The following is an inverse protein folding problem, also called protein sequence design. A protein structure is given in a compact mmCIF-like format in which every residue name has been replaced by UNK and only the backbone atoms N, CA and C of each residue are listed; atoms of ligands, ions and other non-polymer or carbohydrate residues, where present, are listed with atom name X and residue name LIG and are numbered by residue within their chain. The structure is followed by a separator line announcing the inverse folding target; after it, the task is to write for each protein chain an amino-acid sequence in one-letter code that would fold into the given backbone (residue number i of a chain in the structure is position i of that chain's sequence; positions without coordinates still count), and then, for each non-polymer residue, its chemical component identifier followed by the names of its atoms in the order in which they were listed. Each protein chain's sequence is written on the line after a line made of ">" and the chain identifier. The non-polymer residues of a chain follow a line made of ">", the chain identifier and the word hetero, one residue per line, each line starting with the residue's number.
data_IF_632605760991
#
_entry.id   IF_632605760991
#
_cell.length_a   1.000
_cell.length_b   1.000
_cell.length_c   1.000
_cell.angle_alpha   90.00
_cell.angle_beta   90.00
_cell.angle_gamma   90.00
#
_symmetry.space_group_name_H-M   'P 1'
#
loop_
_entity.id
_entity.type
_entity.pdbx_description
1 polymer ?
#
# COMPACT_ATOMS: atom_id res chain seq x y z
N UNK A 1 -1.71 -16.68 -12.29
CA UNK A 1 -1.89 -16.35 -13.84
C UNK A 1 -3.09 -17.13 -15.04
N UNK A 2 -3.27 -18.84 -14.05
CA UNK A 2 -3.62 -19.42 -15.29
C UNK A 2 -5.45 -19.54 -15.20
N UNK A 3 -5.91 -18.85 -14.27
CA UNK A 3 -7.38 -18.58 -14.27
C UNK A 3 -7.84 -16.95 -14.79
N UNK A 4 -6.77 -16.41 -15.70
CA UNK A 4 -6.77 -14.76 -15.94
C UNK A 4 -8.51 -14.73 -17.06
N UNK A 5 -8.46 -15.90 -17.91
CA UNK A 5 -9.59 -15.90 -18.86
C UNK A 5 -10.89 -16.19 -18.03
N UNK A 6 -10.68 -17.15 -17.07
CA UNK A 6 -12.25 -17.00 -16.48
C UNK A 6 -12.72 -16.38 -15.58
N UNK A 7 -11.80 -15.13 -15.18
CA UNK A 7 -11.80 -13.91 -14.34
C UNK A 7 -12.47 -12.75 -15.11
N UNK A 8 -11.43 -12.75 -16.31
CA UNK A 8 -12.16 -11.81 -17.90
C UNK A 8 -13.47 -12.00 -18.12
N UNK A 9 -13.72 -13.65 -17.82
CA UNK A 9 -15.07 -13.75 -18.69
C UNK A 9 -16.31 -12.83 -17.69
N UNK A 10 -15.82 -12.89 -16.49
CA UNK A 10 -17.07 -12.52 -15.71
C UNK A 10 -17.32 -11.26 -15.54
N UNK A 11 -16.57 -10.57 -16.33
CA UNK A 11 -16.70 -8.79 -16.65
C UNK A 11 -15.90 -8.31 -16.17
N UNK A 12 -14.54 -8.68 -15.30
CA UNK A 12 -13.52 -8.01 -14.20
C UNK A 12 -12.71 -7.31 -15.41
N UNK A 13 -12.45 -5.74 -14.74
CA UNK A 13 -11.81 -4.63 -15.28
C UNK A 13 -10.66 -4.61 -14.87
N UNK A 14 -10.57 -5.15 -13.17
CA UNK A 14 -9.67 -4.45 -12.65
C UNK A 14 -9.40 -5.77 -11.65
N UNK A 15 -8.66 -6.20 -11.22
CA UNK A 15 -7.59 -6.67 -10.25
C UNK A 15 -6.95 -6.11 -8.93
N UNK A 16 -8.03 -6.35 -7.77
CA UNK A 16 -6.88 -5.19 -6.41
C UNK A 16 -6.36 -6.84 -6.04
N UNK A 17 -5.34 -6.92 -6.11
CA UNK A 17 -4.51 -7.93 -5.16
C UNK A 17 -4.51 -7.01 -3.54
N UNK A 18 -5.00 -8.15 -2.25
CA UNK A 18 -4.69 -8.02 -1.18
C UNK A 18 -2.69 -7.97 -0.86
N UNK A 19 -2.27 -7.45 0.16
CA UNK A 19 -1.08 -6.98 0.40
C UNK A 19 -0.34 -8.17 0.52
N UNK A 20 0.89 -7.90 -0.66
CA UNK A 20 1.21 -9.63 -1.12
C UNK A 20 2.67 -9.25 -1.02
N UNK A 21 2.78 -7.99 0.51
CA UNK A 21 4.48 -7.65 0.98
C UNK A 21 4.55 -8.65 1.89
N UNK A 22 6.12 -8.97 2.53
CA UNK A 22 6.28 -9.54 3.19
C UNK A 22 6.12 -9.20 4.67
N UNK A 23 5.21 -10.36 5.80
CA UNK A 23 4.68 -10.00 6.65
C UNK A 23 5.46 -10.14 7.73
N UNK A 24 5.20 -9.20 8.88
CA UNK A 24 6.07 -9.31 9.78
C UNK A 24 5.07 -10.37 10.84
N UNK A 25 5.89 -10.91 12.19
CA UNK A 25 5.43 -12.39 12.97
C UNK A 25 5.94 -11.54 14.30
N UNK A 26 6.50 -10.27 14.33
CA UNK A 26 6.46 -10.02 16.14
C UNK A 26 4.89 -9.10 16.39
N UNK A 27 4.39 -9.83 17.10
CA UNK A 27 2.91 -9.29 17.77
C UNK A 27 2.33 -9.49 16.71
N UNK A 28 2.49 -10.19 15.20
CA UNK A 28 1.39 -10.45 14.46
C UNK A 28 0.20 -11.40 14.63
N UNK A 29 -1.11 -11.04 14.15
CA UNK A 29 -2.36 -11.90 14.42
C UNK A 29 -2.24 -12.38 12.92
N UNK A 30 -1.25 -12.75 12.00
CA UNK A 30 -1.03 -13.41 10.67
C UNK A 30 -1.98 -12.53 9.91
N UNK A 31 -2.13 -10.87 10.18
CA UNK A 31 -2.75 -10.45 9.08
C UNK A 31 -1.63 -10.01 8.13
N UNK A 32 -2.07 -9.90 6.77
CA UNK A 32 -1.33 -9.72 5.17
C UNK A 32 -1.16 -8.23 5.54
N UNK A 33 -1.91 -7.13 6.44
CA UNK A 33 -1.72 -5.69 6.76
C UNK A 33 -0.54 -5.67 7.71
N UNK A 34 0.25 -6.42 8.57
CA UNK A 34 1.37 -6.44 9.42
C UNK A 34 2.22 -6.39 8.10
N UNK A 35 2.89 -5.09 7.55
CA UNK A 35 3.55 -5.04 6.21
C UNK A 35 4.96 -5.28 7.30
N UNK A 36 6.14 -5.71 6.68
CA UNK A 36 7.36 -6.09 7.37
C UNK A 36 8.59 -5.29 6.27
N UNK A 37 8.22 -5.39 5.09
CA UNK A 37 8.94 -4.65 3.95
C UNK A 37 8.08 -4.51 2.82
N UNK A 38 8.04 -3.38 2.37
CA UNK A 38 7.07 -2.41 1.46
C UNK A 38 7.96 -3.09 -0.47
N UNK A 39 9.20 -3.42 -0.23
CA UNK A 39 9.60 -3.54 -1.44
C UNK A 39 9.74 -4.95 -2.09
N UNK A 40 9.33 -5.92 -0.99
CA UNK A 40 9.68 -7.39 -0.72
C UNK A 40 8.21 -8.25 -0.41
N UNK A 41 8.10 -9.55 -1.67
CA UNK A 41 6.86 -10.01 -1.98
C UNK A 41 7.18 -10.89 -0.74
N UNK A 42 6.14 -11.16 -0.01
CA UNK A 42 5.95 -12.71 0.36
C UNK A 42 6.16 -13.75 -0.33
N UNK A 43 7.24 -14.61 -0.08
CA UNK A 43 7.44 -15.76 -0.49
C UNK A 43 6.53 -16.81 -0.17
N UNK A 44 5.49 -16.90 0.00
CA UNK A 44 4.35 -17.54 0.14
C UNK A 44 3.45 -17.38 -1.58
N UNK A 45 3.50 -16.51 -2.25
CA UNK A 45 2.72 -16.09 -3.25
C UNK A 45 3.63 -16.25 -4.25
N UNK A 46 5.16 -16.34 -4.02
CA UNK A 46 6.28 -16.57 -5.26
C UNK A 46 7.03 -15.62 -5.56
N UNK A 47 7.52 -15.42 -6.36
CA UNK A 47 8.83 -14.77 -7.15
C UNK A 47 8.21 -13.40 -7.49
N UNK A 48 8.97 -11.80 -7.62
CA UNK A 48 8.83 -10.99 -8.51
C UNK A 48 8.61 -11.32 -9.63
N UNK A 49 9.36 -12.51 -10.76
CA UNK A 49 8.97 -12.51 -11.65
C UNK A 49 7.93 -13.40 -11.88
N UNK A 50 7.13 -13.66 -10.87
CA UNK A 50 5.68 -13.88 -10.98
C UNK A 50 4.59 -13.11 -10.95
N UNK A 51 4.96 -12.04 -10.45
CA UNK A 51 3.99 -10.67 -10.09
C UNK A 51 4.07 -9.82 -10.91
N UNK A 52 5.39 -9.82 -11.87
CA UNK A 52 5.50 -9.27 -13.37
C UNK A 52 4.80 -10.00 -14.36
N UNK A 53 4.87 -11.43 -14.30
CA UNK A 53 4.20 -12.10 -15.78
C UNK A 53 2.77 -11.89 -15.31
N UNK A 54 2.14 -12.02 -13.80
CA UNK A 54 0.57 -11.98 -13.92
C UNK A 54 0.28 -10.43 -14.10
N UNK A 55 0.80 -9.40 -13.90
CA UNK A 55 0.32 -7.75 -14.12
C UNK A 55 0.59 -7.94 -15.72
N UNK A 56 1.53 -8.37 -16.40
CA UNK A 56 1.48 -8.07 -17.91
C UNK A 56 0.10 -9.50 -18.46
N UNK A 57 -0.28 -10.07 -18.34
CA UNK A 57 -0.90 -11.01 -18.45
C UNK A 57 -2.10 -10.46 -18.74
N UNK A 58 -2.49 -9.69 -17.62
CA UNK A 58 -4.06 -8.88 -16.77
C UNK A 58 -3.88 -7.86 -18.25
N UNK A 59 -2.86 -7.01 -18.28
CA UNK A 59 -2.88 -6.15 -19.31
C UNK A 59 -2.82 -6.72 -20.80
N UNK A 60 -2.29 -8.22 -21.29
CA UNK A 60 -3.28 -8.62 -22.45
C UNK A 60 -4.09 -9.07 -22.45
N UNK A 61 -4.99 -9.18 -21.65
CA UNK A 61 -6.40 -9.41 -21.71
C UNK A 61 -7.20 -7.93 -21.15
N UNK A 62 -6.87 -6.67 -21.17
CA UNK A 62 -7.56 -5.30 -21.23
C UNK A 62 -7.96 -5.31 -19.64
N UNK A 63 -7.62 -6.00 -18.30
CA UNK A 63 -8.03 -5.93 -17.11
C UNK A 63 -6.15 -5.16 -16.24
N UNK A 64 -6.64 -4.61 -15.45
CA UNK A 64 -5.50 -3.25 -14.58
C UNK A 64 -5.55 -4.02 -13.42
N UNK A 65 -4.24 -3.60 -12.80
CA UNK A 65 -3.74 -4.41 -11.64
C UNK A 65 -3.55 -3.70 -10.71
N UNK A 66 -3.95 -2.85 -9.30
CA UNK A 66 -3.91 -2.87 -8.16
C UNK A 66 -3.65 -3.33 -6.93
N UNK A 67 -2.57 -2.56 -6.20
CA UNK A 67 -1.96 -3.24 -5.23
C UNK A 67 -2.69 -2.64 -4.00
N UNK A 68 -3.15 -3.50 -2.68
CA UNK A 68 -3.30 -2.91 -1.66
C UNK A 68 -2.01 -2.32 -1.31
N UNK A 69 -2.55 -1.19 -0.31
CA UNK A 69 -1.43 -0.04 -0.25
C UNK A 69 -1.68 0.20 1.88
N UNK A 70 -0.91 -0.31 2.07
CA UNK A 70 -0.76 -0.18 3.66
C UNK A 70 0.21 0.53 4.13
N UNK A 71 -0.37 2.03 4.27
CA UNK A 71 0.41 3.88 4.34
C UNK A 71 0.31 3.83 5.57
N UNK A 72 -0.84 4.06 6.66
CA UNK A 72 -0.97 3.94 7.95
C UNK A 72 -0.12 3.10 9.31
N UNK A 73 0.65 2.06 8.98
CA UNK A 73 1.13 1.77 10.08
C UNK A 73 1.98 0.57 9.36
N UNK A 74 3.06 0.13 10.34
CA UNK A 74 3.73 -1.33 9.85
C UNK A 74 3.74 -2.37 11.12
N UNK A 75 4.22 -3.78 10.91
CA UNK A 75 4.60 -4.55 11.66
C UNK A 75 6.04 -4.52 12.61
N UNK A 76 5.82 -4.60 13.61
CA UNK A 76 6.62 -4.50 15.06
C UNK A 76 8.11 -4.82 14.59
N UNK A 77 8.28 -6.03 13.61
CA UNK A 77 9.15 -6.14 13.15
C UNK A 77 9.61 -5.80 11.35
N UNK A 78 9.29 -4.56 11.21
CA UNK A 78 10.01 -3.92 9.93
C UNK A 78 11.19 -2.95 10.28
N UNK A 79 11.83 -2.97 9.00
CA UNK A 79 13.02 -2.94 9.02
C UNK A 79 13.08 -0.74 9.62
N UNK A 80 12.72 -0.56 9.18
CA UNK A 80 11.91 0.81 9.73
C UNK A 80 12.10 1.03 10.92
N UNK A 81 11.71 0.07 12.02
CA UNK A 81 11.44 0.18 13.66
C UNK A 81 13.21 0.82 13.95
N UNK A 82 14.19 0.86 13.63
CA UNK A 82 15.47 1.09 13.44
C UNK A 82 15.39 3.02 13.66
N UNK A 83 14.66 3.40 12.97
CA UNK A 83 14.27 4.89 13.01
C UNK A 83 12.99 5.51 13.91
N UNK A 84 13.45 5.31 14.80
CA UNK A 84 12.14 5.75 16.12
C UNK A 84 11.06 7.21 15.65
N UNK A 85 12.11 7.84 15.28
CA UNK A 85 10.98 9.40 14.90
C UNK A 85 10.17 9.07 13.64
N UNK A 86 10.34 7.61 12.85
CA UNK A 86 9.64 7.50 11.82
C UNK A 86 8.19 7.11 12.73
N UNK A 87 8.09 6.72 13.29
CA UNK A 87 6.89 6.22 14.24
C UNK A 87 6.14 7.30 15.37
N UNK A 88 5.20 7.05 15.89
CA UNK A 88 4.37 8.11 16.58
C UNK A 88 4.70 7.81 17.96
N UNK A 89 5.11 8.49 18.68
CA UNK A 89 5.62 8.12 19.99
C UNK A 89 4.51 8.44 21.66
N UNK A 90 4.75 7.75 22.44
CA UNK A 90 4.00 8.54 23.73
C UNK A 90 5.10 9.15 24.46
N UNK A 91 4.54 10.09 25.34
CA UNK A 91 5.17 10.46 26.12
C UNK A 91 6.55 10.78 26.99
N UNK A 92 6.62 9.32 26.67
CA UNK A 92 8.30 8.39 27.48
C UNK A 92 8.99 8.01 26.22
N UNK A 93 8.54 8.49 24.65
CA UNK A 93 9.59 7.88 23.74
C UNK A 93 9.06 6.37 23.38
N UNK A 94 8.30 5.90 23.63
CA UNK A 94 7.98 4.45 23.17
C UNK A 94 7.26 4.87 21.80
N UNK A 95 7.59 3.42 20.70
CA UNK A 95 6.51 4.06 19.84
C UNK A 95 4.96 2.89 20.43
N UNK A 96 4.09 3.37 19.51
CA UNK A 96 2.46 2.87 20.18
C UNK A 96 1.91 2.62 18.89
N UNK A 97 0.62 2.11 18.87
CA UNK A 97 0.01 1.32 17.76
C UNK A 97 -0.95 2.65 17.54
N UNK A 98 -1.59 2.59 16.33
CA UNK A 98 -2.54 3.42 16.21
C UNK A 98 -3.73 3.88 17.12
N UNK A 99 -3.59 5.24 17.59
CA UNK A 99 -4.43 5.29 18.67
C UNK A 99 -5.91 5.21 18.68
N UNK A 100 -6.63 4.78 19.46
CA UNK A 100 -8.28 4.56 19.27
C UNK A 100 -8.47 3.24 18.43
N UNK A 101 -7.78 2.83 17.82
CA UNK A 101 -7.95 1.54 16.83
C UNK A 101 -8.03 0.00 17.46
N UNK A 102 -7.12 -0.19 18.59
CA UNK A 102 -7.04 -0.94 19.18
C UNK A 102 -6.29 -2.23 18.09
N UNK A 103 -5.54 -1.91 17.61
CA UNK A 103 -4.64 -2.23 16.96
C UNK A 103 -3.16 -2.74 16.79
N UNK A 104 -3.25 -3.57 18.06
CA UNK A 104 -2.11 -3.64 18.87
C UNK A 104 -1.13 -4.55 18.16
N UNK A 105 -1.47 -5.43 17.10
CA UNK A 105 -0.38 -5.78 16.10
C UNK A 105 0.64 -4.95 15.10
N UNK A 106 0.14 -3.84 14.98
CA UNK A 106 0.97 -3.01 14.61
C UNK A 106 1.24 -1.70 14.60
N UNK A 107 2.89 -0.62 14.28
CA UNK A 107 3.36 0.18 14.69
C UNK A 107 2.63 1.92 14.18
N UNK A 108 2.44 2.27 14.23
CA UNK A 108 1.36 3.77 14.03
C UNK A 108 3.30 4.55 13.09
N UNK A 109 2.66 4.96 11.90
CA UNK A 109 3.71 6.11 11.16
C UNK A 109 3.42 7.28 11.67
N UNK A 110 4.46 7.81 12.22
CA UNK A 110 4.57 9.25 12.40
C UNK A 110 4.66 10.54 10.57
N UNK A 111 3.82 10.98 10.17
CA UNK A 111 3.87 11.59 8.59
C UNK A 111 4.56 13.00 9.28
N UNK A 112 4.58 13.40 10.74
CA UNK A 112 5.27 14.65 10.57
C UNK A 112 6.65 14.74 10.17
N UNK A 113 7.35 13.08 10.15
CA UNK A 113 8.36 13.10 9.45
C UNK A 113 8.94 12.69 8.20
N UNK A 114 9.48 13.68 7.87
CA UNK A 114 10.00 13.74 5.87
C UNK A 114 10.40 13.14 5.22
N UNK A 115 11.44 12.22 6.25
CA UNK A 115 12.35 11.25 6.19
C UNK A 115 11.38 9.86 5.76
N UNK A 116 10.62 9.67 6.74
CA UNK A 116 9.74 8.85 6.41
C UNK A 116 8.32 8.45 5.06
N UNK A 117 8.01 10.08 4.84
CA UNK A 117 7.20 10.33 3.93
C UNK A 117 7.86 9.65 2.72
N UNK A 118 9.18 10.67 2.74
CA UNK A 118 10.24 10.03 1.18
C UNK A 118 10.29 8.65 1.46
N UNK A 119 10.60 7.94 2.44
CA UNK A 119 10.18 6.61 2.03
C UNK A 119 9.11 5.86 1.73
N UNK A 120 7.82 6.32 2.08
CA UNK A 120 6.82 5.91 1.73
C UNK A 120 6.47 5.97 0.73
N UNK A 121 6.75 7.42 -0.01
CA UNK A 121 6.84 7.35 -1.58
C UNK A 121 7.50 6.90 -2.40
N UNK A 122 8.74 6.43 -1.76
CA UNK A 122 9.59 5.44 -2.97
C UNK A 122 9.04 4.17 -3.05
N UNK A 123 8.83 3.27 -1.94
CA UNK A 123 8.21 2.23 -1.57
C UNK A 123 7.07 1.97 -2.57
N UNK A 124 5.76 3.26 -2.88
CA UNK A 124 5.20 3.09 -3.48
C UNK A 124 5.26 3.30 -5.11
N UNK A 125 6.41 4.33 -5.46
CA UNK A 125 6.94 4.50 -6.87
C UNK A 125 7.33 3.26 -7.33
N UNK A 126 8.18 2.35 -6.83
CA UNK A 126 8.99 0.88 -6.60
C UNK A 126 8.34 -0.10 -7.56
N UNK A 127 6.77 -0.36 -7.08
CA UNK A 127 6.19 -1.08 -7.40
C UNK A 127 5.04 -1.10 -8.68
N UNK A 128 4.91 0.54 -9.32
CA UNK A 128 4.82 0.86 -10.45
C UNK A 128 6.03 0.79 -11.41
N UNK A 129 6.68 1.25 -11.12
CA UNK A 129 8.17 1.54 -12.04
C UNK A 129 8.64 0.27 -12.46
N UNK A 130 8.61 -1.15 -11.47
CA UNK A 130 9.50 -2.40 -11.35
C UNK A 130 8.37 -3.27 -11.98
N UNK A 131 7.05 -3.24 -11.65
CA UNK A 131 6.04 -4.02 -11.67
C UNK A 131 5.10 -3.68 -13.04
N UNK A 132 5.10 -2.58 -12.92
CA UNK A 132 3.73 -1.87 -13.98
C UNK A 132 2.36 -1.79 -13.57
N UNK A 133 2.52 -2.06 -12.07
CA UNK A 133 0.71 -1.85 -11.89
C UNK A 133 0.24 -0.89 -12.01
N UNK A 134 -1.05 -0.73 -12.23
CA UNK A 134 -1.93 0.45 -11.94
C UNK A 134 -2.54 1.30 -11.04
N UNK A 135 -1.91 1.15 -9.89
CA UNK A 135 -2.78 1.85 -8.40
C UNK A 135 -2.49 1.05 -7.50
N UNK A 136 -3.05 1.99 -6.62
CA UNK A 136 -3.49 1.32 -5.81
C UNK A 136 -4.75 1.35 -5.01
N UNK A 137 -4.99 0.13 -4.25
CA UNK A 137 -6.09 0.86 -3.01
C UNK A 137 -5.48 0.96 -1.70
N UNK A 138 -5.90 1.96 -0.93
CA UNK A 138 -5.20 2.49 0.05
C UNK A 138 -5.98 2.25 0.99
N UNK A 139 -5.23 1.32 2.14
CA UNK A 139 -5.97 0.48 3.61
C UNK A 139 -5.96 1.93 4.51
N UNK A 140 -7.24 2.20 4.97
CA UNK A 140 -7.80 3.05 6.00
C UNK A 140 -6.96 4.41 5.28
N UNK A 141 -7.38 5.26 4.18
CA UNK A 141 -6.88 6.13 4.01
C UNK A 141 -6.94 7.41 4.73
N UNK A 142 -8.11 7.29 5.54
CA UNK A 142 -8.62 9.13 6.64
C UNK A 142 -7.50 8.26 7.65
N UNK A 143 -6.82 7.81 8.28
CA UNK A 143 -5.74 7.51 8.70
C UNK A 143 -4.00 8.45 8.13
N UNK A 144 -3.96 8.71 7.55
CA UNK A 144 -3.19 9.23 6.35
C UNK A 144 -3.49 10.66 6.32
N UNK A 145 -2.57 11.76 6.55
CA UNK A 145 -2.65 12.99 6.15
C UNK A 145 -2.86 13.47 4.21
N UNK A 146 -3.93 14.27 4.85
CA UNK A 146 -4.87 14.53 2.84
C UNK A 146 -3.05 14.98 2.20
N UNK A 147 -2.48 15.82 2.81
CA UNK A 147 -1.42 16.37 2.24
C UNK A 147 -0.23 15.57 1.76
N UNK A 148 -0.09 14.64 2.46
CA UNK A 148 1.11 13.29 2.03
C UNK A 148 0.16 12.50 0.25
N UNK A 149 -0.93 11.99 1.17
CA UNK A 149 -2.17 11.72 -0.40
C UNK A 149 -1.65 12.62 -1.39
N UNK A 150 -1.99 13.91 -1.27
CA UNK A 150 -2.01 14.77 -2.95
C UNK A 150 -0.33 15.00 -2.95
N UNK A 151 0.38 14.48 -2.58
CA UNK A 151 1.95 14.94 -2.94
C UNK A 151 2.18 13.74 -3.33
N UNK A 152 1.82 12.58 -2.75
CA UNK A 152 2.14 11.11 -3.63
C UNK A 152 1.43 10.48 -4.51
N UNK A 153 -0.04 11.24 -4.98
CA UNK A 153 -0.93 10.56 -6.32
C UNK A 153 -0.17 11.58 -7.28
N UNK A 154 -0.02 13.03 -6.59
CA UNK A 154 0.64 13.58 -8.30
C UNK A 154 2.18 13.03 -8.38
N UNK A 155 2.76 12.69 -7.47
CA UNK A 155 4.31 12.05 -7.71
C UNK A 155 4.04 10.80 -8.66
N UNK A 156 2.91 10.05 -8.13
CA UNK A 156 2.78 8.57 -8.88
C UNK A 156 2.26 9.01 -10.19
N UNK A 157 1.24 9.87 -10.51
CA UNK A 157 1.08 10.31 -11.78
C UNK A 157 2.26 10.98 -12.57
N UNK A 158 3.01 11.50 -12.13
CA UNK A 158 4.18 11.69 -13.35
C UNK A 158 4.71 10.24 -13.76
N UNK A 159 4.55 9.23 -13.59
CA UNK A 159 5.37 8.23 -13.30
C UNK A 159 4.26 6.99 -14.51
N UNK A 160 2.73 7.39 -14.31
CA UNK A 160 2.04 6.57 -14.88
C UNK A 160 0.78 7.14 -15.88
N UNK A 161 0.69 8.21 -15.46
CA UNK A 161 0.05 8.98 -16.01
C UNK A 161 -1.70 9.74 -15.82
N UNK A 162 -1.96 9.29 -16.57
CA UNK A 162 -3.90 9.60 -16.52
C UNK A 162 -4.58 7.84 -16.30
N UNK A 163 -3.49 7.19 -16.43
CA UNK A 163 -4.05 5.57 -15.93
C UNK A 163 -3.57 5.10 -14.67
N UNK A 164 -3.18 5.93 -13.65
CA UNK A 164 -2.90 5.16 -12.58
C UNK A 164 -4.57 5.84 -11.81
N UNK A 165 -4.64 4.26 -10.62
CA UNK A 165 -6.01 4.05 -10.40
C UNK A 165 -5.94 4.13 -9.03
N UNK A 166 -6.53 5.21 -8.14
CA UNK A 166 -6.22 5.25 -7.10
C UNK A 166 -7.56 4.95 -6.23
N UNK A 167 -7.98 4.23 -5.62
CA UNK A 167 -8.87 3.50 -4.62
C UNK A 167 -8.81 3.88 -3.29
N UNK A 168 -9.51 4.96 -2.64
CA UNK A 168 -9.29 4.82 -1.28
C UNK A 168 -10.17 3.99 -0.24
N UNK A 169 -9.99 3.30 0.75
CA UNK A 169 -10.84 2.78 2.28
C UNK A 169 -10.98 4.48 3.19
N UNK A 170 -11.92 4.17 2.83
CA UNK A 170 -12.56 5.23 4.06
C UNK A 170 -14.22 6.26 3.34
N UNK A 171 -14.50 6.88 4.12
CA UNK A 171 -15.81 7.38 3.97
C UNK A 171 -16.07 9.06 4.03
N UNK A 172 -14.81 9.56 3.82
CA UNK A 172 -14.08 10.85 3.70
C UNK A 172 -14.68 11.55 2.36
N UNK A 173 -15.31 12.30 1.76
CA UNK A 173 -15.34 12.61 0.31
C UNK A 173 -14.16 13.88 0.49
N UNK A 174 -13.58 14.71 1.40
CA UNK A 174 -12.66 15.27 1.16
C UNK A 174 -11.37 14.46 -0.18
N UNK A 175 -11.20 12.85 0.46
CA UNK A 175 -10.09 12.01 -0.20
C UNK A 175 -10.30 12.45 -2.00
N UNK A 176 -11.36 12.29 -2.52
CA UNK A 176 -11.35 12.81 -3.97
C UNK A 176 -10.68 14.31 -4.19
N UNK A 177 -11.01 15.43 -3.34
CA UNK A 177 -9.97 15.95 -3.39
C UNK A 177 -8.25 16.18 -3.64
N UNK A 178 -7.62 15.31 -2.70
CA UNK A 178 -6.55 14.42 -2.65
C UNK A 178 -6.33 13.68 -3.95
N UNK A 179 -7.18 13.64 -4.48
CA UNK A 179 -6.72 13.03 -5.99
C UNK A 179 -7.04 11.43 -6.15
N UNK A 180 -7.62 10.79 -4.96
CA UNK A 180 -8.08 9.45 -5.51
C UNK A 180 -9.55 9.88 -6.38
N UNK A 181 -9.34 8.65 -7.22
CA UNK A 181 -10.66 8.31 -8.37
C UNK A 181 -12.23 7.41 -7.81
N UNK A 182 -11.84 6.45 -6.40
CA UNK A 182 -12.76 6.34 -5.96
C UNK A 182 -12.50 5.99 -4.69
N UNK A 183 -13.58 6.09 -3.63
CA UNK A 183 -13.80 6.11 -2.63
C UNK A 183 -15.28 4.72 -2.11
N UNK A 184 -14.91 4.14 -0.79
CA UNK A 184 -15.56 3.07 -0.55
C UNK A 184 -15.54 2.85 1.29
#
# INVERSE_FOLDING_TARGET
>A
TTRLDEIKSLGTTVLWLMPIYEQGVENAVSSPYCVKDYKKLNAGYGTLDDVKTLVARAHEKGMRVIFDWVANHTSWDNAWMQNKTWYTQDANGNIISPEGMGWADVADLNYDNVDMRAAMLEAMKYWIEVVDIDGYRCDYAEGVPHDFWQQAINELKTIKGDELLMLAEGSETTLFADGFDLVY
#
